data_IF_320375984635
#
_entry.id   IF_320375984635
#
_cell.length_a   1.000
_cell.length_b   1.000
_cell.length_c   1.000
_cell.angle_alpha   90.00
_cell.angle_beta   90.00
_cell.angle_gamma   90.00
#
_symmetry.space_group_name_H-M   'P 1'
#
loop_
_entity.id
_entity.type
_entity.pdbx_description
1 polymer ?
#
# COMPACT_ATOMS: atom_id res chain seq x y z
N UNK A 1 4.15 -2.21 15.45
CA UNK A 1 4.99 -2.08 14.63
C UNK A 1 6.46 -3.16 14.61
N UNK A 2 6.37 -3.77 15.85
CA UNK A 2 7.70 -4.59 15.98
C UNK A 2 7.93 -5.67 14.87
N UNK A 3 6.75 -5.99 14.03
CA UNK A 3 6.26 -6.76 13.10
C UNK A 3 7.62 -6.42 11.38
N UNK A 4 7.45 -5.22 11.57
CA UNK A 4 8.18 -4.61 10.46
C UNK A 4 9.62 -3.98 11.04
N UNK A 5 10.19 -4.19 11.76
CA UNK A 5 11.29 -3.86 12.59
C UNK A 5 11.98 -5.69 12.55
N UNK A 6 11.50 -7.01 13.29
CA UNK A 6 11.65 -8.17 12.46
C UNK A 6 11.84 -8.43 11.47
N UNK A 7 11.41 -8.03 10.20
CA UNK A 7 11.94 -8.04 8.67
C UNK A 7 12.94 -7.62 8.65
N UNK A 8 12.87 -5.89 9.28
CA UNK A 8 14.76 -5.32 8.34
C UNK A 8 15.45 -6.46 9.10
N UNK A 9 15.45 -6.68 10.43
CA UNK A 9 16.77 -7.43 11.41
C UNK A 9 16.76 -8.96 10.64
N UNK A 10 15.41 -9.59 10.28
CA UNK A 10 15.64 -10.90 9.39
C UNK A 10 16.64 -10.40 8.31
N UNK A 11 16.64 -9.78 6.93
CA UNK A 11 16.78 -9.50 5.85
C UNK A 11 18.28 -9.05 5.98
N UNK A 12 18.53 -8.27 7.00
CA UNK A 12 19.90 -8.39 7.23
C UNK A 12 20.93 -9.25 7.65
N UNK A 13 20.24 -10.19 8.54
CA UNK A 13 20.83 -11.68 9.10
C UNK A 13 20.85 -12.55 8.13
N UNK A 14 19.79 -13.26 7.22
CA UNK A 14 19.13 -14.27 6.88
C UNK A 14 19.66 -13.59 4.43
N UNK A 15 19.31 -12.34 4.53
CA UNK A 15 19.23 -12.04 3.19
C UNK A 15 20.77 -12.64 2.11
N UNK A 16 20.09 -12.56 1.24
CA UNK A 16 21.23 -13.26 0.45
C UNK A 16 21.56 -11.80 -0.67
N UNK A 17 22.78 -11.51 -0.77
CA UNK A 17 22.96 -10.32 -2.12
C UNK A 17 22.63 -10.44 -3.20
N UNK A 18 22.30 -9.66 -3.87
CA UNK A 18 20.96 -9.71 -5.52
C UNK A 18 21.31 -8.71 -6.13
N UNK A 19 22.42 -8.78 -7.66
CA UNK A 19 21.69 -7.35 -8.59
C UNK A 19 20.12 -7.70 -8.75
N UNK A 20 20.15 -5.89 -8.93
CA UNK A 20 19.05 -5.53 -9.33
C UNK A 20 18.76 -4.70 -11.09
N UNK A 21 17.83 -4.69 -11.42
CA UNK A 21 17.59 -3.84 -12.65
C UNK A 21 18.15 -1.94 -12.30
N UNK A 22 18.41 -2.02 -11.72
CA UNK A 22 18.74 -0.24 -11.35
C UNK A 22 20.33 -0.22 -10.85
N UNK A 23 21.19 -1.21 -10.75
CA UNK A 23 22.70 -1.67 -10.74
C UNK A 23 22.97 -0.97 -9.26
N UNK A 24 22.13 -0.89 -7.68
CA UNK A 24 22.23 -0.39 -6.72
C UNK A 24 22.71 -1.74 -6.34
N UNK A 25 21.73 -2.78 -6.41
CA UNK A 25 22.50 -3.99 -5.60
C UNK A 25 21.39 -4.12 -4.47
N UNK A 26 20.83 -5.43 -3.92
CA UNK A 26 19.89 -5.43 -2.55
C UNK A 26 20.15 -7.14 -1.86
N UNK A 27 19.93 -6.53 -0.87
CA UNK A 27 20.05 -7.82 -0.12
C UNK A 27 18.49 -8.16 0.37
N UNK A 28 17.92 -9.58 0.07
CA UNK A 28 16.61 -10.03 0.20
C UNK A 28 16.55 -11.29 0.86
N UNK A 29 15.31 -11.50 1.40
CA UNK A 29 14.67 -12.63 1.55
C UNK A 29 13.34 -13.02 1.12
N UNK A 30 13.06 -14.06 0.42
CA UNK A 30 12.21 -14.23 -0.12
C UNK A 30 11.04 -14.83 1.01
N UNK A 31 10.02 -14.28 0.38
CA UNK A 31 8.50 -15.13 1.40
C UNK A 31 8.77 -14.58 2.72
N UNK A 32 8.21 -13.35 3.12
CA UNK A 32 7.52 -12.94 4.80
C UNK A 32 6.44 -12.53 4.82
N UNK A 33 5.57 -12.92 5.63
CA UNK A 33 4.46 -11.99 5.92
C UNK A 33 4.25 -11.26 7.16
N UNK A 34 3.64 -9.97 7.51
CA UNK A 34 3.14 -9.39 8.41
C UNK A 34 1.85 -8.96 9.14
N UNK A 35 1.42 -9.16 10.26
CA UNK A 35 0.06 -9.00 10.61
C UNK A 35 0.14 -7.93 11.35
N UNK A 36 -0.75 -7.06 11.32
CA UNK A 36 -1.82 -5.59 12.06
C UNK A 36 -2.67 -5.57 12.38
N UNK A 37 -3.35 -6.00 13.92
CA UNK A 37 -4.65 -5.61 14.27
C UNK A 37 -5.01 -4.17 14.59
N UNK A 38 -6.26 -4.20 13.43
CA UNK A 38 -6.30 -2.60 13.81
C UNK A 38 -7.01 -1.67 14.89
N UNK A 39 -7.07 -2.81 16.08
CA UNK A 39 -7.92 -2.60 17.51
C UNK A 39 -6.70 -2.53 18.03
N UNK A 40 -5.16 -2.04 17.66
CA UNK A 40 -4.10 -1.83 18.22
C UNK A 40 -3.65 -0.40 17.87
N UNK A 41 -4.22 0.01 17.12
CA UNK A 41 -3.93 1.29 15.85
C UNK A 41 -3.51 1.55 14.96
N UNK A 42 -3.53 2.65 14.30
CA UNK A 42 -3.57 3.00 13.00
C UNK A 42 -1.88 2.52 12.43
N UNK A 43 -1.74 1.23 11.77
CA UNK A 43 0.01 0.80 11.53
C UNK A 43 0.51 1.85 10.78
N UNK A 44 1.06 3.16 11.21
CA UNK A 44 1.78 4.14 10.73
C UNK A 44 3.28 3.81 11.56
N UNK A 45 4.45 3.84 10.67
CA UNK A 45 5.52 3.84 11.37
C UNK A 45 5.79 4.63 12.37
N UNK A 46 6.35 4.21 13.84
CA UNK A 46 7.07 5.75 14.32
C UNK A 46 8.24 5.27 14.29
N UNK A 47 9.50 4.45 13.98
CA UNK A 47 10.87 4.29 14.32
C UNK A 47 11.37 5.24 13.01
N UNK A 48 10.32 5.65 11.77
CA UNK A 48 10.59 7.14 11.04
C UNK A 48 9.39 7.92 10.90
N UNK A 49 9.22 9.24 10.85
CA UNK A 49 8.40 9.82 10.35
C UNK A 49 7.87 9.65 8.70
N UNK A 50 6.81 9.07 8.67
CA UNK A 50 6.25 9.25 7.44
C UNK A 50 5.25 10.45 6.87
N UNK A 51 5.35 10.59 5.29
CA UNK A 51 4.55 11.66 4.75
C UNK A 51 3.10 10.92 4.48
N UNK A 52 2.39 11.08 5.28
CA UNK A 52 0.92 10.55 5.54
C UNK A 52 0.21 12.04 4.48
N UNK A 53 0.63 12.94 3.73
CA UNK A 53 0.22 13.60 2.50
C UNK A 53 -0.04 13.02 1.20
N UNK A 54 1.24 12.05 1.22
CA UNK A 54 1.47 11.31 0.21
C UNK A 54 0.51 9.91 -0.25
N UNK A 55 0.38 9.64 1.04
CA UNK A 55 -0.19 8.33 1.32
C UNK A 55 -1.59 8.02 0.91
N UNK A 56 -2.09 9.28 1.47
CA UNK A 56 -3.76 9.43 1.02
C UNK A 56 -4.07 9.84 -0.18
N UNK A 57 -3.14 10.66 -0.58
CA UNK A 57 -3.63 11.48 -1.92
C UNK A 57 -3.10 10.22 -2.86
N UNK A 58 -2.23 9.31 -3.01
CA UNK A 58 -1.81 8.32 -3.66
C UNK A 58 -3.01 7.01 -3.36
N UNK A 59 -3.56 6.98 -2.45
CA UNK A 59 -4.44 5.84 -2.59
C UNK A 59 -6.10 6.76 -2.93
N UNK A 60 -6.38 7.83 -3.07
CA UNK A 60 -7.02 8.53 -3.13
C UNK A 60 -7.22 8.21 -5.06
N UNK A 61 -5.62 8.68 -5.55
CA UNK A 61 -6.01 8.92 -6.92
C UNK A 61 -5.91 7.16 -7.30
N UNK A 62 -5.51 6.61 -7.18
CA UNK A 62 -5.85 5.05 -7.10
C UNK A 62 -7.62 4.64 -7.53
N UNK A 63 -7.78 4.72 -6.03
CA UNK A 63 -9.41 4.76 -6.33
C UNK A 63 -10.03 5.90 -7.37
N UNK A 64 -10.00 6.60 -7.80
CA UNK A 64 -10.56 7.34 -9.12
C UNK A 64 -9.96 6.65 -10.05
N UNK A 65 -9.08 5.83 -9.93
CA UNK A 65 -8.54 4.99 -11.75
C UNK A 65 -7.94 5.85 -12.38
N UNK A 66 -7.33 6.67 -11.73
CA UNK A 66 -6.49 7.93 -12.58
C UNK A 66 -4.94 7.00 -12.85
N UNK A 67 -4.20 7.77 -13.66
CA UNK A 67 -2.89 7.11 -13.92
C UNK A 67 -1.83 8.33 -14.59
N UNK A 68 -2.64 9.57 -14.68
CA UNK A 68 -1.94 11.01 -14.65
C UNK A 68 -1.29 11.68 -13.44
N UNK A 69 0.12 12.31 -13.53
CA UNK A 69 0.48 12.34 -12.36
C UNK A 69 -0.31 13.59 -11.67
N UNK A 70 -0.76 14.44 -12.78
CA UNK A 70 -0.83 15.84 -12.29
C UNK A 70 -1.61 15.97 -11.29
N UNK A 71 -2.85 15.17 -10.76
CA UNK A 71 -3.63 15.50 -9.09
C UNK A 71 -3.13 15.06 -8.74
N UNK A 72 -1.55 14.23 -8.56
CA UNK A 72 -0.88 14.18 -7.54
C UNK A 72 0.02 15.31 -7.38
N UNK A 73 0.43 16.34 -8.21
CA UNK A 73 1.28 16.95 -8.38
C UNK A 73 0.36 18.21 -7.86
N UNK A 74 -0.53 18.18 -8.48
CA UNK A 74 -1.27 19.64 -8.19
C UNK A 74 -1.75 19.85 -6.56
N UNK A 75 -1.54 18.30 -5.92
CA UNK A 75 -1.61 18.61 -4.42
C UNK A 75 -0.23 18.58 -3.88
N UNK A 76 0.69 18.51 -4.46
CA UNK A 76 2.16 18.45 -3.46
C UNK A 76 2.79 17.25 -3.31
N UNK A 77 2.20 16.13 -4.37
CA UNK A 77 3.14 14.92 -3.98
C UNK A 77 3.28 14.36 -5.37
N UNK A 78 4.77 13.74 -5.17
CA UNK A 78 5.68 13.96 -6.65
C UNK A 78 6.34 12.27 -6.41
N UNK A 79 6.15 11.69 -5.64
CA UNK A 79 6.22 10.21 -5.55
C UNK A 79 6.28 8.97 -6.83
N UNK A 80 5.93 9.56 -8.05
CA UNK A 80 5.21 8.85 -8.97
C UNK A 80 6.14 9.66 -10.26
N UNK A 81 6.66 10.91 -9.99
CA UNK A 81 6.99 11.78 -10.89
C UNK A 81 8.01 11.32 -12.13
N UNK A 82 9.41 9.71 -11.22
CA UNK A 82 10.22 9.65 -11.69
C UNK A 82 9.84 8.32 -12.83
N UNK A 83 8.59 7.85 -12.94
CA UNK A 83 8.05 6.73 -14.00
C UNK A 83 7.00 7.58 -15.12
N UNK A 84 6.48 8.79 -14.41
CA UNK A 84 5.70 9.01 -15.51
C UNK A 84 6.21 9.63 -17.13
N UNK A 85 5.94 9.72 -18.31
CA UNK A 85 6.09 10.03 -19.41
C UNK A 85 6.09 11.25 -19.27
N UNK A 86 6.62 12.19 -20.61
CA UNK A 86 6.46 13.68 -20.77
C UNK A 86 4.88 14.37 -20.53
N UNK A 87 4.22 13.62 -20.88
CA UNK A 87 2.65 13.89 -20.76
C UNK A 87 2.10 13.59 -18.56
N UNK A 88 3.17 12.86 -18.14
CA UNK A 88 2.25 12.84 -16.96
C UNK A 88 1.69 11.26 -17.11
N UNK A 89 1.66 10.39 -17.59
CA UNK A 89 1.05 9.39 -17.95
C UNK A 89 2.03 7.90 -17.34
N UNK A 90 1.40 7.12 -16.35
CA UNK A 90 2.08 6.19 -16.13
C UNK A 90 1.67 4.74 -17.00
N UNK A 91 0.41 4.68 -17.38
CA UNK A 91 -0.24 3.84 -18.31
C UNK A 91 -0.87 2.90 -17.98
N UNK A 92 -1.21 1.70 -18.03
CA UNK A 92 -2.24 1.31 -17.51
C UNK A 92 -2.25 0.31 -15.88
N UNK A 93 -1.46 1.61 -15.00
CA UNK A 93 -1.20 1.13 -13.56
C UNK A 93 -2.41 0.74 -12.76
N UNK A 94 -2.09 0.31 -11.49
CA UNK A 94 -3.00 -0.04 -10.34
C UNK A 94 -4.46 0.72 -10.18
N UNK A 95 -4.77 2.16 -10.44
CA UNK A 95 -5.65 2.52 -10.42
C UNK A 95 -6.60 2.40 -11.95
N UNK A 96 -6.18 2.11 -13.32
CA UNK A 96 -6.97 1.76 -14.26
C UNK A 96 -7.36 0.30 -13.86
N UNK A 97 -6.25 -0.67 -13.61
CA UNK A 97 -6.59 -2.19 -13.34
C UNK A 97 -7.40 -2.07 -12.36
N UNK A 98 -7.60 -1.11 -10.90
CA UNK A 98 -9.01 -1.30 -10.07
C UNK A 98 -10.39 -1.24 -10.92
N UNK A 99 -10.15 -0.01 -11.70
CA UNK A 99 -11.75 0.82 -12.08
C UNK A 99 -11.89 0.50 -13.31
N UNK A 100 -10.99 -0.32 -14.33
CA UNK A 100 -11.09 -0.38 -15.71
C UNK A 100 -10.41 -1.71 -16.13
N UNK A 101 -10.52 -2.45 -15.57
CA UNK A 101 -9.96 -4.04 -16.16
C UNK A 101 -10.57 -4.65 -17.00
N UNK A 102 -10.11 -4.15 -18.18
CA UNK A 102 -10.54 -5.25 -19.65
C UNK A 102 -11.36 -6.11 -19.93
N UNK A 103 -12.50 -6.43 -20.00
CA UNK A 103 -13.41 -7.48 -20.42
C UNK A 103 -13.03 -8.28 -21.86
N UNK A 104 -13.60 -9.18 -21.91
CA UNK A 104 -13.84 -10.44 -22.80
C UNK A 104 -14.71 -9.99 -23.85
N UNK A 105 -16.05 -8.91 -23.91
CA UNK A 105 -17.14 -8.38 -24.19
C UNK A 105 -16.61 -6.91 -24.57
N UNK A 106 -15.38 -6.60 -24.53
CA UNK A 106 -15.05 -4.44 -24.90
C UNK A 106 -15.64 -4.07 -24.33
N UNK A 107 -15.99 -4.33 -23.17
CA UNK A 107 -16.73 -3.31 -21.45
C UNK A 107 -15.08 -3.28 -20.65
N UNK A 108 -15.39 -3.15 -19.51
CA UNK A 108 -14.45 -2.89 -17.97
C UNK A 108 -15.44 -3.37 -17.35
N UNK A 109 -14.58 -4.01 -15.92
CA UNK A 109 -14.71 -4.29 -14.82
C UNK A 109 -14.00 -3.18 -13.87
N UNK A 110 -14.68 -2.80 -13.21
CA UNK A 110 -14.52 -1.74 -11.83
C UNK A 110 -14.70 -3.02 -10.91
N UNK A 111 -13.29 -3.53 -10.45
CA UNK A 111 -13.15 -4.27 -9.36
C UNK A 111 -13.56 -3.63 -8.23
N UNK A 112 -13.21 -2.22 -7.58
CA UNK A 112 -13.70 -1.85 -6.73
C UNK A 112 -15.20 -1.99 -5.89
N UNK A 113 -15.94 -1.29 -7.29
CA UNK A 113 -17.33 -1.37 -6.64
C UNK A 113 -17.97 -2.72 -6.66
N UNK A 114 -17.06 -3.76 -7.75
CA UNK A 114 -17.67 -5.31 -7.49
C UNK A 114 -17.08 -5.94 -5.76
N UNK A 115 -16.12 -5.70 -5.58
CA UNK A 115 -15.53 -5.66 -4.03
C UNK A 115 -16.96 -5.59 -3.30
N UNK A 116 -16.77 -4.15 -2.88
CA UNK A 116 -18.26 -3.33 -2.36
C UNK A 116 -19.21 -3.86 -2.27
N UNK A 117 -19.71 -4.06 -3.75
CA UNK A 117 -21.03 -5.03 -3.49
C UNK A 117 -21.50 -6.38 -3.06
N UNK A 118 -20.25 -6.99 -2.88
CA UNK A 118 -20.19 -8.29 -2.72
C UNK A 118 -19.73 -8.88 -1.34
N UNK A 119 -19.24 -7.35 -0.75
CA UNK A 119 -19.09 -7.18 1.19
C UNK A 119 -20.34 -7.02 1.43
N UNK A 120 -21.02 -6.57 0.93
CA UNK A 120 -22.55 -6.15 1.29
C UNK A 120 -23.81 -7.43 1.02
N UNK A 121 -23.27 -7.82 0.12
CA UNK A 121 -24.40 -9.19 -0.74
C UNK A 121 -23.70 -10.43 -0.15
N UNK A 122 -22.87 -10.33 -0.18
CA UNK A 122 -22.10 -12.28 0.40
C UNK A 122 -21.10 -12.07 0.54
N UNK A 123 -20.61 -11.54 2.20
CA UNK A 123 -19.79 -11.73 3.06
C UNK A 123 -18.91 -12.62 3.11
N UNK A 124 -19.43 -13.88 2.78
CA UNK A 124 -18.94 -15.18 3.20
C UNK A 124 -18.23 -15.63 1.80
N UNK A 125 -18.36 -14.78 0.24
CA UNK A 125 -17.51 -14.87 -0.77
C UNK A 125 -15.99 -15.73 -0.42
N UNK A 126 -15.33 -16.20 -0.49
CA UNK A 126 -13.80 -16.28 -1.30
C UNK A 126 -13.49 -15.79 -2.64
N UNK A 127 -14.08 -15.16 -3.17
CA UNK A 127 -13.41 -14.15 -4.45
C UNK A 127 -13.98 -12.52 -4.36
N UNK A 128 -13.83 -12.11 -3.20
CA UNK A 128 -13.46 -10.92 -2.61
C UNK A 128 -11.92 -9.97 -3.50
N UNK A 129 -11.61 -10.41 -4.10
CA UNK A 129 -10.33 -10.12 -4.93
C UNK A 129 -10.28 -9.03 -5.36
N UNK A 130 -9.20 -7.93 -5.32
CA UNK A 130 -8.72 -7.22 -6.54
C UNK A 130 -7.29 -7.06 -6.99
N UNK A 131 -7.41 -7.35 -8.29
CA UNK A 131 -5.95 -7.56 -8.84
C UNK A 131 -5.37 -6.36 -9.83
N UNK A 132 -4.11 -5.93 -9.46
CA UNK A 132 -3.47 -5.10 -10.45
C UNK A 132 -2.68 -5.96 -11.32
N UNK A 133 -2.13 -6.70 -11.19
CA UNK A 133 -1.35 -7.98 -11.95
C UNK A 133 -2.06 -8.74 -12.97
N UNK A 134 -1.86 -7.52 -14.50
CA UNK A 134 -3.16 -8.43 -15.50
C UNK A 134 -1.80 -8.37 -16.77
N UNK A 135 -1.26 -9.58 -17.07
CA UNK A 135 -0.18 -10.17 -17.64
C UNK A 135 -0.70 -9.85 -18.93
N UNK A 136 -1.63 -9.59 -19.68
CA UNK A 136 -1.74 -9.11 -21.10
C UNK A 136 -1.41 -7.72 -20.95
N UNK A 137 -1.46 -7.01 -20.28
CA UNK A 137 -1.58 -5.52 -20.60
C UNK A 137 -0.04 -5.24 -19.56
N UNK A 138 0.57 -5.69 -18.85
CA UNK A 138 1.69 -5.34 -18.95
C UNK A 138 2.70 -4.37 -19.45
N UNK A 139 2.81 -5.01 -20.97
CA UNK A 139 3.72 -3.61 -21.88
C UNK A 139 3.26 -2.48 -22.25
N UNK A 140 1.98 -2.25 -21.28
CA UNK A 140 0.77 -0.81 -21.01
C UNK A 140 1.43 0.13 -19.60
N UNK A 141 2.22 -0.77 -19.02
CA UNK A 141 2.47 -0.06 -17.80
C UNK A 141 4.59 0.16 -17.60
N UNK A 142 3.80 1.83 -17.22
CA UNK A 142 5.50 2.36 -17.49
C UNK A 142 6.42 1.25 -16.01
N UNK A 143 5.74 0.86 -14.76
CA UNK A 143 6.24 0.60 -13.98
C UNK A 143 4.93 -0.48 -13.57
N UNK A 144 5.58 -2.11 -13.85
CA UNK A 144 4.64 -3.00 -13.37
C UNK A 144 3.85 -3.25 -12.00
N UNK A 145 2.52 -3.33 -11.79
CA UNK A 145 2.38 -3.29 -10.13
C UNK A 145 3.49 -4.11 -8.84
N UNK A 146 3.82 -3.92 -8.36
CA UNK A 146 4.95 -4.57 -6.71
C UNK A 146 4.06 -5.06 -6.34
N UNK A 147 2.32 -4.30 -5.45
CA UNK A 147 1.29 -4.67 -4.86
C UNK A 147 0.62 -5.21 -5.44
N UNK A 148 0.52 -6.41 -6.14
CA UNK A 148 0.00 -7.29 -7.30
C UNK A 148 -1.53 -7.05 -7.02
N UNK A 149 -1.84 -7.79 -5.90
CA UNK A 149 -3.63 -8.29 -5.34
C UNK A 149 -3.47 -8.04 -4.12
N UNK A 150 -4.83 -8.04 -4.14
CA UNK A 150 -5.24 -7.88 -2.51
C UNK A 150 -6.55 -8.55 -2.58
N UNK A 151 -7.05 -9.18 -0.79
CA UNK A 151 -8.17 -10.11 -1.10
C UNK A 151 -8.85 -9.62 0.56
N UNK A 152 -9.85 -9.36 0.50
CA UNK A 152 -11.25 -9.34 1.64
C UNK A 152 -11.47 -10.39 2.63
N UNK A 153 -11.90 -10.48 3.76
CA UNK A 153 -12.30 -11.07 4.54
C UNK A 153 -13.40 -11.00 5.51
N UNK A 154 -14.52 -11.19 5.18
CA UNK A 154 -15.30 -10.98 6.58
C UNK A 154 -15.58 -12.02 7.52
N UNK A 155 -15.72 -11.63 8.88
CA UNK A 155 -15.43 -12.72 10.27
C UNK A 155 -16.06 -12.06 11.08
N UNK A 156 -17.20 -12.29 11.99
CA UNK A 156 -17.82 -12.00 13.47
C UNK A 156 -17.96 -10.54 13.17
N UNK A 157 -18.27 -9.94 11.82
CA UNK A 157 -18.75 -8.80 11.91
C UNK A 157 -17.06 -7.52 11.74
N UNK A 158 -16.29 -8.21 11.26
CA UNK A 158 -14.96 -7.46 10.75
C UNK A 158 -14.51 -7.87 9.66
N UNK A 159 -14.31 -6.82 8.48
CA UNK A 159 -13.55 -6.94 7.67
C UNK A 159 -11.31 -7.00 7.91
N UNK A 160 -11.59 -7.94 7.44
CA UNK A 160 -9.56 -7.66 7.34
C UNK A 160 -9.43 -7.96 5.59
N UNK A 161 -8.05 -7.41 5.49
CA UNK A 161 -7.60 -7.59 4.13
C UNK A 161 -5.77 -7.94 3.73
N UNK A 162 -5.71 -9.14 3.20
CA UNK A 162 -4.67 -9.60 2.89
C UNK A 162 -3.93 -8.99 1.39
N UNK A 163 -2.76 -8.53 1.82
CA UNK A 163 -1.85 -7.92 0.28
C UNK A 163 -0.82 -8.66 0.15
N UNK A 164 -0.72 -8.98 -1.30
CA UNK A 164 0.32 -9.42 -2.23
C UNK A 164 1.30 -9.04 -2.79
N UNK A 165 2.37 -8.55 -2.06
CA UNK A 165 3.17 -7.64 -2.75
C UNK A 165 4.60 -8.25 -3.31
N UNK A 166 4.62 -8.34 -4.34
CA UNK A 166 5.58 -9.17 -5.61
C UNK A 166 7.34 -9.33 -5.07
N UNK A 167 7.26 -7.55 -5.24
CA UNK A 167 8.50 -6.57 -5.02
C UNK A 167 8.41 -5.71 -3.85
N UNK A 168 9.74 -5.68 -3.01
CA UNK A 168 8.89 -4.81 -1.74
C UNK A 168 10.10 -3.94 -1.18
N UNK A 169 10.54 -2.66 -1.39
CA UNK A 169 11.69 -2.37 -0.77
C UNK A 169 11.43 -1.97 0.19
N UNK A 170 12.13 -2.38 1.51
CA UNK A 170 11.46 -2.85 3.25
C UNK A 170 11.42 -1.30 3.61
N UNK A 171 12.35 -0.34 3.11
CA UNK A 171 13.06 0.99 3.33
C UNK A 171 11.82 1.82 3.21
N UNK A 172 11.56 1.86 1.85
CA UNK A 172 10.96 3.09 1.55
C UNK A 172 9.62 2.91 1.44
N UNK A 173 9.49 1.72 0.30
CA UNK A 173 7.78 1.22 0.00
C UNK A 173 7.32 0.90 0.81
N UNK A 174 7.72 -0.03 1.86
CA UNK A 174 6.84 -1.15 2.41
C UNK A 174 6.24 -0.05 3.76
N UNK A 175 7.06 0.62 4.07
CA UNK A 175 6.16 1.53 4.91
C UNK A 175 4.67 2.35 4.61
N UNK A 176 5.03 2.72 3.18
CA UNK A 176 3.66 3.47 2.52
C UNK A 176 2.86 2.49 2.30
N UNK A 177 3.19 1.28 2.08
CA UNK A 177 2.20 0.17 1.44
C UNK A 177 1.14 0.08 2.58
N UNK A 178 2.22 -0.44 4.07
CA UNK A 178 1.05 -0.44 5.25
C UNK A 178 0.46 0.06 5.87
N UNK A 179 0.69 1.59 5.66
CA UNK A 179 -0.50 2.71 5.82
C UNK A 179 -1.27 2.87 4.67
N UNK A 180 -1.09 2.51 3.67
CA UNK A 180 -1.96 2.92 2.75
C UNK A 180 -3.45 2.03 2.77
N UNK A 181 -2.56 0.13 3.14
CA UNK A 181 -3.37 -0.66 2.94
C UNK A 181 -4.48 -0.88 3.88
N UNK A 182 -4.04 -0.44 5.47
CA UNK A 182 -4.25 -0.65 6.80
C UNK A 182 -5.69 0.68 6.33
N UNK A 183 -5.30 2.29 5.65
CA UNK A 183 -6.06 2.99 5.67
C UNK A 183 -7.59 2.38 4.48
N UNK A 184 -6.96 1.39 3.21
CA UNK A 184 -8.12 1.28 2.77
C UNK A 184 -9.06 0.07 3.05
N UNK A 185 -8.55 -0.67 4.27
CA UNK A 185 -9.00 -1.51 4.89
C UNK A 185 -10.21 -0.79 5.83
N UNK A 186 -9.99 0.13 6.45
CA UNK A 186 -10.63 0.77 7.17
C UNK A 186 -11.74 1.79 6.36
N UNK A 187 -11.66 2.37 5.26
CA UNK A 187 -12.38 2.87 4.14
C UNK A 187 -13.08 2.03 3.81
N UNK A 188 -13.55 1.14 3.71
CA UNK A 188 -14.12 -0.19 2.90
C UNK A 188 -14.60 -1.01 4.34
N UNK A 189 -14.92 -0.79 5.66
CA UNK A 189 -15.11 -1.74 6.85
C UNK A 189 -16.35 -0.20 6.75
N UNK A 190 -15.96 0.80 6.80
CA UNK A 190 -17.00 2.36 7.13
C UNK A 190 -17.90 1.64 6.09
N UNK A 191 -17.80 2.28 4.53
CA UNK A 191 -18.65 1.68 3.55
C UNK A 191 -19.78 0.98 3.39
N UNK A 192 -18.86 -0.50 4.30
CA UNK A 192 -19.66 -1.44 4.17
C UNK A 192 -20.57 -1.86 5.68
N UNK A 193 -20.37 -1.11 6.45
CA UNK A 193 -21.09 -1.01 7.71
C UNK A 193 -20.51 -2.26 8.94
N UNK A 194 -18.93 -2.33 8.56
CA UNK A 194 -18.56 -3.76 9.15
C UNK A 194 -17.44 -2.42 9.83
N UNK A 195 -16.48 -3.66 11.02
CA UNK A 195 -15.25 -3.01 11.76
C UNK A 195 -14.09 -3.37 11.04
N UNK A 196 -13.00 -2.51 10.86
CA UNK A 196 -11.59 -3.25 10.64
C UNK A 196 -10.86 -4.13 11.33
N UNK A 197 -10.50 -4.97 10.82
CA UNK A 197 -10.20 -6.82 11.54
C UNK A 197 -8.27 -6.39 11.07
N UNK A 198 -7.94 -7.27 10.91
CA UNK A 198 -6.53 -7.21 10.71
C UNK A 198 -5.84 -7.04 9.21
N UNK A 199 -4.79 -6.65 8.93
CA UNK A 199 -3.99 -6.22 7.81
C UNK A 199 -3.06 -7.02 8.12
N UNK A 200 -2.89 -8.07 6.76
CA UNK A 200 -2.06 -9.49 6.34
C UNK A 200 -1.21 -8.44 5.31
N UNK A 201 0.18 -8.20 5.49
CA UNK A 201 0.70 -8.13 4.29
C UNK A 201 2.25 -9.26 4.19
N UNK A 202 1.65 -9.71 2.43
CA UNK A 202 2.71 -11.06 2.39
C UNK A 202 3.83 -10.57 1.02
N UNK A 203 4.51 -10.52 1.46
CA UNK A 203 5.92 -10.15 0.87
C UNK A 203 6.55 -11.60 -0.19
N UNK A 204 6.99 -11.18 -1.30
CA UNK A 204 7.77 -11.53 -1.92
C UNK A 204 9.21 -11.92 -1.89
N UNK A 205 9.77 -11.09 -3.07
CA UNK A 205 10.93 -10.56 -2.89
C UNK A 205 11.36 -9.34 -1.91
N UNK A 206 11.24 -9.72 -0.85
CA UNK A 206 11.33 -8.49 0.26
C UNK A 206 12.87 -8.38 0.66
N UNK A 207 13.24 -7.12 0.10
CA UNK A 207 14.52 -6.38 -0.14
C UNK A 207 15.17 -5.60 0.56
N UNK A 208 16.23 -4.85 0.91
CA UNK A 208 17.21 -3.64 1.11
C UNK A 208 17.89 -3.68 0.22
N UNK A 209 17.92 -2.07 -0.14
CA UNK A 209 19.18 -1.95 -1.28
C UNK A 209 20.18 -1.24 -0.55
N UNK A 210 21.02 -1.92 -1.10
CA UNK A 210 22.98 -1.34 -0.62
C UNK A 210 23.17 -0.01 -0.09
N UNK A 211 22.38 1.20 -0.73
CA UNK A 211 22.49 2.24 -0.84
C UNK A 211 21.53 2.82 0.57
N UNK A 212 20.40 1.62 1.38
CA UNK A 212 19.79 2.15 2.39
C UNK A 212 20.35 1.69 3.50
N UNK A 213 21.50 0.96 3.59
CA UNK A 213 21.95 0.22 5.00
C UNK A 213 22.47 0.59 5.98
N UNK A 214 22.47 1.59 6.27
CA UNK A 214 22.82 2.36 7.50
C UNK A 214 22.03 3.56 7.06
N UNK A 215 20.80 3.61 6.73
CA UNK A 215 19.27 3.91 7.27
C UNK A 215 18.74 2.79 7.66
N UNK A 216 18.60 1.81 7.75
CA UNK A 216 18.37 0.79 8.36
C UNK A 216 18.74 0.49 9.79
N UNK A 217 20.05 0.17 9.73
CA UNK A 217 21.09 0.23 10.87
C UNK A 217 20.50 1.46 11.93
N UNK A 218 20.45 2.54 11.40
CA UNK A 218 19.57 3.51 12.43
C UNK A 218 18.37 3.31 12.75
N UNK A 219 17.84 3.33 11.76
CA UNK A 219 16.68 2.80 11.95
C UNK A 219 16.10 1.99 13.32
N UNK A 220 16.64 0.42 13.09
CA UNK A 220 16.51 -0.25 13.96
C UNK A 220 17.01 -0.07 15.54
N UNK A 221 18.00 1.34 15.90
CA UNK A 221 18.62 1.89 17.08
C UNK A 221 17.40 2.38 18.01
N UNK A 222 16.12 2.91 17.04
CA UNK A 222 15.23 3.49 17.63
C UNK A 222 14.41 2.32 18.49
N UNK A 223 13.83 3.30 19.66
CA UNK A 223 12.48 2.32 20.17
C UNK A 223 11.35 2.81 19.53
N UNK A 224 10.01 1.79 19.75
CA UNK A 224 8.93 1.64 18.97
C UNK A 224 8.15 2.89 19.65
N UNK A 225 7.45 3.57 19.79
CA UNK A 225 6.48 4.55 20.09
C UNK A 225 5.06 3.67 19.70
N UNK A 226 4.35 3.82 20.72
CA UNK A 226 2.74 4.03 20.82
C UNK A 226 1.96 4.42 19.21
N UNK A 227 1.09 3.36 18.94
CA UNK A 227 0.33 3.83 17.38
C UNK A 227 -0.75 4.87 17.64
N UNK A 228 -0.49 5.29 16.23
CA UNK A 228 -1.42 6.63 15.91
C UNK A 228 -3.03 5.84 16.02
N UNK A 229 -3.96 6.79 16.15
CA UNK A 229 -5.28 6.24 15.37
C UNK A 229 -5.66 7.13 14.25
N UNK A 230 -6.06 6.64 13.32
CA UNK A 230 -6.78 7.31 12.26
C UNK A 230 -7.89 7.36 12.34
N UNK A 231 -8.82 9.00 12.30
CA UNK A 231 -9.85 9.18 12.71
C UNK A 231 -10.13 9.51 10.81
N UNK A 232 -12.07 8.85 10.65
CA UNK A 232 -12.07 8.86 8.79
C UNK A 232 -13.41 9.91 9.42
N UNK A 233 -13.82 10.30 8.28
CA UNK A 233 -15.34 11.11 8.64
C UNK A 233 -16.27 10.43 8.92
N UNK A 234 -17.25 9.88 9.47
CA UNK A 234 -17.90 8.76 9.53
C UNK A 234 -19.60 9.46 8.52
N UNK A 235 -19.56 10.66 7.84
CA UNK A 235 -20.50 11.27 6.64
C UNK A 235 -19.90 10.27 5.76
N UNK A 236 -19.03 10.05 4.91
CA UNK A 236 -18.60 9.47 3.74
C UNK A 236 -19.22 8.17 4.03
N UNK A 237 -20.18 8.02 2.65
CA UNK A 237 -20.69 5.92 2.50
C UNK A 237 -20.39 6.00 1.20
N UNK A 238 -19.54 6.27 0.54
CA UNK A 238 -19.17 5.44 -0.53
C UNK A 238 -17.84 5.85 -0.72
N UNK A 239 -17.23 4.37 -1.24
CA UNK A 239 -15.83 4.80 -1.01
C UNK A 239 -14.97 5.61 -1.92
N UNK A 240 -15.39 6.35 -3.26
CA UNK A 240 -14.94 6.86 -4.06
C UNK A 240 -15.51 8.57 -3.99
N UNK A 241 -15.99 9.13 -2.81
CA UNK A 241 -16.29 9.71 -1.91
C UNK A 241 -15.24 10.59 -1.21
N UNK A 242 -14.79 9.99 -0.96
CA UNK A 242 -13.35 10.12 0.39
C UNK A 242 -13.02 11.59 -0.34
N UNK A 243 -12.34 12.32 0.32
CA UNK A 243 -11.79 13.39 0.13
C UNK A 243 -10.38 13.67 1.23
N UNK A 244 -9.33 14.48 0.90
CA UNK A 244 -8.00 14.16 2.14
C UNK A 244 -8.29 14.32 3.33
N UNK A 245 -9.32 15.93 3.36
CA UNK A 245 -9.79 16.51 4.65
C UNK A 245 -10.98 15.14 5.33
N UNK A 246 -10.87 14.17 4.77
CA UNK A 246 -11.85 13.66 5.97
C UNK A 246 -11.06 12.38 6.60
N UNK A 247 -9.80 12.53 6.59
CA UNK A 247 -8.82 12.02 7.34
C UNK A 247 -7.75 12.69 8.66
N UNK A 248 -7.87 12.85 9.42
CA UNK A 248 -7.03 13.01 10.97
C UNK A 248 -6.17 11.85 11.83
N UNK A 249 -4.63 11.82 11.29
CA UNK A 249 -4.08 10.82 11.67
C UNK A 249 -3.48 12.07 13.58
N UNK A 250 -4.22 11.01 14.63
CA UNK A 250 -4.36 11.31 15.77
C UNK A 250 -3.12 10.86 16.47
N UNK A 251 -2.44 11.64 17.28
CA UNK A 251 -1.30 11.12 17.94
C UNK A 251 0.07 10.35 17.35
N UNK A 252 0.39 10.89 16.79
CA UNK A 252 1.31 10.76 15.63
C UNK A 252 2.92 11.09 16.18
N UNK A 253 3.21 10.26 17.01
CA UNK A 253 4.88 10.86 17.63
C UNK A 253 5.81 10.08 16.99
N UNK A 254 5.84 10.20 15.98
CA UNK A 254 7.42 9.21 15.46
C UNK A 254 8.65 10.00 15.48
N UNK A 255 9.66 9.35 15.53
CA UNK A 255 11.04 9.54 15.28
C UNK A 255 11.25 10.73 14.15
N UNK A 256 12.22 11.24 14.29
CA UNK A 256 12.20 12.19 13.20
C UNK A 256 12.85 11.09 11.86
N UNK A 257 12.46 11.61 10.44
CA UNK A 257 12.41 11.55 9.46
C UNK A 257 13.71 10.35 8.84
N UNK A 258 14.13 9.61 8.40
CA UNK A 258 15.57 9.16 7.61
C UNK A 258 15.22 9.25 5.81
N UNK A 259 16.27 9.77 5.43
CA UNK A 259 16.36 9.90 3.98
C UNK A 259 16.97 9.30 3.46
N UNK A 260 16.16 8.24 2.05
CA UNK A 260 17.17 7.38 1.37
C UNK A 260 16.69 7.90 -0.22
N UNK A 261 17.83 7.56 -0.71
CA UNK A 261 17.74 7.94 -2.15
C UNK A 261 16.82 6.66 -2.94
N UNK A 262 15.69 6.72 -3.97
CA UNK A 262 15.15 5.85 -4.73
C UNK A 262 15.75 5.52 -5.66
N UNK A 263 16.34 4.11 -5.76
CA UNK A 263 16.69 3.43 -6.78
C UNK A 263 15.98 3.40 -8.09
N UNK A 264 16.02 3.86 -9.05
CA UNK A 264 15.56 3.53 -10.69
C UNK A 264 15.88 3.48 -11.46
#
# INVERSE_FOLDING_TARGET
MKQYLDLLSRVLAEGAEKSDRTGTGTISVFGHQMRFNLDEGFPCLTTKKLHLKSIIYELLWFLQGDTNVKYLQDNGVRIWNEWADEKGELGHIYGYQWRSWPDYKGGFIDQISEVVDTIKHNPDSRRIIVSAWNVGDLDNMNLPPCHAFFQFYVANGRLSLQLYQRSADIFLGVPFNIASYALLLQMMAQVTGLKAGDFVHTLGDAHIYLNHMEQVKLQLTRELRPLPQMKINPDVKNIFDFKFDDFELINYDPHPHIAGKVSV
#
